data_IF_355145533373
#
_entry.id   IF_355145533373
#
_cell.length_a   1.000
_cell.length_b   1.000
_cell.length_c   1.000
_cell.angle_alpha   90.00
_cell.angle_beta   90.00
_cell.angle_gamma   90.00
#
_symmetry.space_group_name_H-M   'P 1'
#
loop_
_entity.id
_entity.type
_entity.pdbx_description
1 polymer ?
#
# COMPACT_ATOMS: atom_id res chain seq x y z
N UNK A 1 7.02 -31.10 -1.81
CA UNK A 1 7.51 -30.15 -0.88
C UNK A 1 8.29 -28.86 -0.83
N UNK A 2 8.54 -27.81 -1.31
CA UNK A 2 9.57 -26.96 -1.60
C UNK A 2 9.77 -25.73 -0.81
N UNK A 3 11.00 -26.12 0.15
CA UNK A 3 11.70 -25.68 1.00
C UNK A 3 11.35 -23.98 1.10
N UNK A 4 11.07 -23.34 2.12
CA UNK A 4 11.28 -22.29 2.94
C UNK A 4 12.73 -21.42 2.36
N UNK A 5 13.17 -20.52 1.99
CA UNK A 5 13.49 -19.63 1.32
C UNK A 5 14.45 -18.24 2.38
N UNK A 6 15.41 -18.34 3.22
CA UNK A 6 15.36 -17.31 3.88
C UNK A 6 15.11 -15.93 3.40
N UNK A 7 14.23 -15.21 3.17
CA UNK A 7 14.24 -13.74 2.14
C UNK A 7 15.23 -12.78 2.95
N UNK A 8 16.62 -12.89 2.42
CA UNK A 8 17.48 -11.81 2.56
C UNK A 8 16.99 -10.74 3.05
N UNK A 9 17.63 -10.14 4.21
CA UNK A 9 16.72 -8.71 4.66
C UNK A 9 17.71 -7.56 4.23
N UNK A 10 17.38 -7.32 2.91
CA UNK A 10 17.32 -6.00 2.15
C UNK A 10 17.01 -4.77 2.72
N UNK A 11 17.85 -4.41 3.96
CA UNK A 11 17.24 -2.89 4.32
C UNK A 11 17.09 -1.88 3.28
N UNK A 12 15.68 -2.14 2.40
CA UNK A 12 15.13 -1.15 1.72
C UNK A 12 14.69 -0.14 2.44
N UNK A 13 14.73 1.25 2.93
CA UNK A 13 13.96 1.55 3.91
C UNK A 13 12.67 1.88 2.85
N UNK A 14 11.97 0.81 2.96
CA UNK A 14 10.29 1.58 2.35
C UNK A 14 10.42 2.54 3.14
N UNK A 15 9.51 3.80 2.08
CA UNK A 15 8.95 4.79 2.41
C UNK A 15 7.24 4.04 2.91
N UNK A 16 7.08 3.64 3.80
CA UNK A 16 5.69 2.78 4.29
C UNK A 16 5.14 3.86 4.85
N UNK A 17 4.44 4.37 4.69
CA UNK A 17 3.37 5.89 5.13
C UNK A 17 2.47 5.23 6.69
N UNK A 18 2.77 6.11 7.28
CA UNK A 18 1.72 6.32 8.00
C UNK A 18 0.16 6.36 7.69
N UNK A 19 -0.97 5.83 8.53
CA UNK A 19 -2.19 6.10 8.34
C UNK A 19 -2.91 6.98 8.36
N UNK A 20 -2.40 8.17 9.25
CA UNK A 20 -2.31 9.41 8.84
C UNK A 20 -1.85 10.33 7.52
N UNK A 21 -1.18 10.37 6.98
CA UNK A 21 -0.13 10.17 5.86
C UNK A 21 -1.21 10.03 4.38
N UNK A 22 -1.81 8.85 4.57
CA UNK A 22 -2.64 8.17 3.61
C UNK A 22 -3.52 8.72 3.72
N UNK A 23 -4.21 9.22 4.87
CA UNK A 23 -5.92 10.10 4.92
C UNK A 23 -5.38 11.11 4.89
N UNK A 24 -4.39 12.00 4.89
CA UNK A 24 -4.14 13.11 4.45
C UNK A 24 -4.08 13.70 2.98
N UNK A 25 -3.68 12.17 2.16
CA UNK A 25 -3.29 12.18 0.58
C UNK A 25 -4.75 11.85 0.27
N UNK A 26 -5.53 11.26 0.72
CA UNK A 26 -7.08 10.77 0.25
C UNK A 26 -7.76 12.13 0.01
N UNK A 27 -7.90 13.07 1.56
CA UNK A 27 -8.67 13.58 1.75
C UNK A 27 -8.05 15.26 0.62
N UNK A 28 -6.79 14.98 0.16
CA UNK A 28 -6.37 16.05 -1.09
C UNK A 28 -6.94 16.06 -2.42
N UNK A 29 -7.20 14.13 -2.59
CA UNK A 29 -7.42 14.16 -3.66
C UNK A 29 -9.22 13.78 -3.61
N UNK A 30 -9.61 14.38 -2.67
CA UNK A 30 -11.37 14.32 -2.53
C UNK A 30 -11.81 13.56 -2.15
N UNK A 31 -11.43 11.96 -2.04
CA UNK A 31 -11.48 10.95 -1.72
C UNK A 31 -11.52 11.05 -0.30
N UNK A 32 -13.25 10.05 0.44
CA UNK A 32 -13.22 9.76 1.61
C UNK A 32 -12.19 9.19 2.21
N UNK A 33 -12.23 9.61 3.66
CA UNK A 33 -10.84 8.93 4.77
C UNK A 33 -11.20 7.50 4.61
N UNK A 34 -12.16 7.06 4.80
CA UNK A 34 -12.91 5.35 4.98
C UNK A 34 -12.23 4.86 4.13
N UNK A 35 -12.29 5.43 3.10
CA UNK A 35 -11.35 4.24 1.72
C UNK A 35 -9.37 4.19 1.95
N UNK A 36 -9.24 5.79 2.52
CA UNK A 36 -7.94 5.85 2.90
C UNK A 36 -7.46 4.54 3.76
N UNK A 37 -8.31 4.13 5.29
CA UNK A 37 -8.32 3.48 5.88
C UNK A 37 -8.08 1.94 5.08
N UNK A 38 -9.50 1.54 4.49
CA UNK A 38 -9.52 0.57 3.69
C UNK A 38 -8.13 0.13 3.07
N UNK A 39 -7.95 1.27 2.13
CA UNK A 39 -6.42 0.99 1.28
C UNK A 39 -5.21 0.99 1.96
N UNK A 40 -4.88 1.58 3.05
CA UNK A 40 -3.92 1.25 4.15
C UNK A 40 -3.94 -0.42 5.12
N UNK A 41 -5.04 -0.96 5.59
CA UNK A 41 -5.11 -1.96 5.88
C UNK A 41 -5.32 -2.95 5.31
N UNK A 42 -5.55 -2.89 3.96
CA UNK A 42 -5.55 -3.80 2.87
C UNK A 42 -3.78 -4.01 2.62
N UNK A 43 -3.19 -3.42 2.16
CA UNK A 43 -1.76 -3.06 1.89
C UNK A 43 -0.82 -3.26 3.43
N UNK A 44 -1.38 -2.89 4.23
CA UNK A 44 -0.97 -3.86 5.36
C UNK A 44 -0.87 -5.27 5.59
N UNK A 45 -1.89 -5.16 5.35
CA UNK A 45 -1.91 -6.95 5.43
C UNK A 45 -1.15 -7.92 4.35
N UNK A 46 -0.93 -7.03 3.88
CA UNK A 46 0.06 -7.75 2.53
C UNK A 46 1.52 -7.59 2.64
N UNK A 47 2.01 -6.70 3.49
CA UNK A 47 2.98 -6.14 4.10
C UNK A 47 3.64 -5.60 2.82
N UNK A 48 2.76 -4.77 2.50
CA UNK A 48 3.69 -3.47 1.56
C UNK A 48 3.91 -4.28 -0.13
N UNK A 49 3.17 -5.67 -0.35
CA UNK A 49 3.57 -6.35 -1.77
C UNK A 49 2.63 -5.93 -2.56
N UNK A 50 2.88 -6.06 -3.98
CA UNK A 50 1.75 -6.71 -4.60
C UNK A 50 1.32 -7.77 -4.80
N UNK A 51 0.46 -8.38 -5.70
CA UNK A 51 0.10 -9.46 -6.05
C UNK A 51 1.60 -10.64 -6.78
N UNK A 52 2.55 -9.99 -7.09
CA UNK A 52 3.43 -10.56 -7.47
C UNK A 52 4.59 -11.28 -6.49
N UNK A 53 4.50 -10.11 -4.88
CA UNK A 53 5.27 -10.66 -4.26
C UNK A 53 6.71 -9.58 -4.30
N UNK A 54 5.85 -8.39 -5.05
CA UNK A 54 7.39 -7.20 -5.24
C UNK A 54 6.84 -6.11 -4.39
N UNK A 55 7.70 -5.51 -3.42
CA UNK A 55 7.71 -4.62 -2.50
C UNK A 55 7.35 -2.91 -3.09
N UNK A 56 5.99 -2.88 -2.61
CA UNK A 56 5.67 -1.23 -2.81
C UNK A 56 6.50 -0.12 -2.51
N UNK A 57 7.19 0.33 -3.67
CA UNK A 57 8.09 1.48 -3.41
C UNK A 57 7.22 2.54 -3.53
N UNK A 58 6.37 2.76 -4.18
CA UNK A 58 5.55 3.97 -4.40
C UNK A 58 3.59 3.89 -4.39
N UNK A 59 3.62 3.65 -2.61
CA UNK A 59 2.41 3.84 -2.48
C UNK A 59 1.14 4.65 -2.85
N UNK A 60 2.07 5.48 -3.21
CA UNK A 60 0.75 6.97 -4.05
C UNK A 60 0.13 6.63 -5.42
N UNK A 61 1.18 6.15 -5.91
CA UNK A 61 1.10 5.25 -7.65
C UNK A 61 -0.28 4.09 -7.54
N UNK A 62 -0.67 3.57 -6.26
CA UNK A 62 -1.49 2.66 -6.35
C UNK A 62 -2.45 3.28 -5.16
N UNK A 63 -2.49 4.02 -4.34
CA UNK A 63 -3.41 4.66 -3.85
C UNK A 63 -4.23 5.85 -4.63
N UNK A 64 -3.59 6.12 -6.10
CA UNK A 64 -4.31 6.82 -7.52
C UNK A 64 -5.26 5.59 -7.80
N UNK A 65 -4.36 4.38 -8.49
CA UNK A 65 -5.30 3.10 -9.05
C UNK A 65 -5.98 2.91 -8.24
N UNK A 66 -6.43 2.86 -6.86
CA UNK A 66 -7.46 2.76 -5.82
C UNK A 66 -8.32 3.68 -6.64
N UNK A 67 -8.34 4.84 -6.16
CA UNK A 67 -9.17 5.77 -6.25
C UNK A 67 -10.17 5.74 -7.56
N UNK A 68 -9.17 5.70 -8.77
CA UNK A 68 -9.84 5.51 -9.68
C UNK A 68 -10.74 4.15 -10.27
N UNK A 69 -10.54 2.99 -9.25
CA UNK A 69 -11.28 1.76 -9.64
C UNK A 69 -12.65 1.75 -8.06
N UNK A 70 -12.76 3.50 -7.61
CA UNK A 70 -13.66 3.09 -6.90
C UNK A 70 -15.09 4.56 -7.82
N UNK A 71 -14.49 5.18 -8.63
CA UNK A 71 -15.54 5.93 -9.64
C UNK A 71 -16.00 4.99 -10.84
N UNK A 72 -16.28 3.65 -10.49
CA UNK A 72 -16.72 2.93 -11.39
C UNK A 72 -18.21 2.40 -10.97
#
# INVERSE_FOLDING_TARGET
MKTTTPHKSENFRLDIPGIEQVRSYFQKMDCPVEEAEVFYYYYQSLDWRNENGTILRDWRSVAINWMWNLED
#
